data_IF_239869577574
#
_entry.id   IF_239869577574
#
_cell.length_a   1.000
_cell.length_b   1.000
_cell.length_c   1.000
_cell.angle_alpha   90.00
_cell.angle_beta   90.00
_cell.angle_gamma   90.00
#
_symmetry.space_group_name_H-M   'P 1'
#
loop_
_entity.id
_entity.type
_entity.pdbx_description
1 polymer ?
#
# COMPACT_ATOMS: atom_id res chain seq x y z
N UNK A 1 4.36 19.12 3.69
CA UNK A 1 3.72 18.25 4.86
C UNK A 1 2.02 18.56 4.00
N UNK A 2 1.63 17.00 3.75
CA UNK A 2 0.39 16.19 3.07
C UNK A 2 -1.18 17.01 3.79
N UNK A 3 -0.54 17.45 5.21
CA UNK A 3 -1.68 17.22 6.00
C UNK A 3 -2.45 18.87 5.69
N UNK A 4 -2.44 20.08 5.52
CA UNK A 4 -2.66 21.40 4.75
C UNK A 4 -4.08 21.49 4.38
N UNK A 5 -4.99 20.57 3.31
CA UNK A 5 -5.64 20.68 2.85
C UNK A 5 -7.01 19.82 3.19
N UNK A 6 -7.23 19.59 4.54
CA UNK A 6 -8.82 19.23 5.04
C UNK A 6 -9.06 19.70 6.26
N UNK A 7 -10.84 19.69 6.08
CA UNK A 7 -11.53 20.91 6.88
C UNK A 7 -11.23 20.33 8.31
N UNK A 8 -11.54 20.90 9.60
CA UNK A 8 -11.34 20.40 10.98
C UNK A 8 -12.10 19.37 11.20
N UNK A 9 -11.57 17.96 11.23
CA UNK A 9 -11.40 16.86 12.55
C UNK A 9 -10.15 16.35 11.79
N UNK A 10 -9.35 17.12 13.16
CA UNK A 10 -7.72 17.18 13.11
C UNK A 10 -6.85 15.67 12.97
N UNK A 11 -6.92 14.86 11.87
CA UNK A 11 -6.05 13.10 12.05
C UNK A 11 -4.70 13.87 11.12
N UNK A 12 -3.78 14.69 11.88
CA UNK A 12 -2.37 14.37 11.63
C UNK A 12 -1.52 13.22 11.36
N UNK A 13 -2.62 12.22 12.08
CA UNK A 13 -1.93 11.00 12.07
C UNK A 13 -2.90 9.62 12.23
N UNK A 14 -4.50 10.15 11.79
CA UNK A 14 -5.00 8.99 11.32
C UNK A 14 -5.55 8.88 9.94
N UNK A 15 -4.95 7.70 9.21
CA UNK A 15 -4.47 7.90 7.70
C UNK A 15 -2.68 7.24 7.72
N UNK A 16 -2.38 7.44 8.33
CA UNK A 16 -0.91 6.68 8.11
C UNK A 16 -0.88 5.03 9.07
N UNK A 17 -0.75 4.09 8.42
CA UNK A 17 -0.87 2.59 9.15
C UNK A 17 0.58 2.89 9.90
N UNK A 18 0.14 2.94 11.43
CA UNK A 18 1.88 2.26 12.11
C UNK A 18 2.60 1.61 11.51
N UNK A 19 3.69 1.57 12.21
CA UNK A 19 4.70 0.54 11.64
C UNK A 19 4.16 -0.95 12.75
N UNK A 20 3.70 -0.91 13.60
CA UNK A 20 3.25 -1.94 14.82
C UNK A 20 2.10 -2.54 13.98
N UNK A 21 0.90 -1.12 13.66
CA UNK A 21 0.24 -1.79 12.55
C UNK A 21 0.32 -2.94 11.58
N UNK A 22 1.40 -2.13 11.03
CA UNK A 22 1.90 -3.01 9.19
C UNK A 22 2.25 -4.24 9.91
N UNK A 23 2.85 -4.19 11.39
CA UNK A 23 3.98 -5.82 11.32
C UNK A 23 2.48 -6.42 12.18
N UNK A 24 1.93 -6.32 12.59
CA UNK A 24 0.81 -6.85 13.00
C UNK A 24 0.15 -7.75 11.65
N UNK A 25 -0.51 -7.11 10.80
CA UNK A 25 -0.81 -7.09 9.61
C UNK A 25 -0.02 -8.69 8.94
N UNK A 26 1.11 -8.54 8.49
CA UNK A 26 2.24 -9.62 8.38
C UNK A 26 2.29 -10.51 9.38
N UNK A 27 2.26 -10.33 10.69
CA UNK A 27 2.29 -12.01 11.41
C UNK A 27 1.25 -12.40 11.15
N UNK A 28 0.05 -11.50 10.94
CA UNK A 28 -1.57 -12.48 11.42
C UNK A 28 -1.94 -13.63 10.07
N UNK A 29 -1.79 -12.69 8.60
CA UNK A 29 -1.32 -13.20 7.96
C UNK A 29 -0.48 -14.20 6.69
N UNK A 30 0.68 -14.64 7.26
CA UNK A 30 1.68 -15.36 6.87
C UNK A 30 1.54 -16.02 5.62
N UNK A 31 2.21 -14.83 5.02
CA UNK A 31 2.20 -14.92 3.18
C UNK A 31 3.12 -16.04 2.78
N UNK A 32 2.85 -16.59 1.51
CA UNK A 32 3.04 -17.65 0.69
C UNK A 32 3.82 -17.07 -0.45
N UNK A 33 4.41 -17.90 -1.35
CA UNK A 33 5.05 -16.94 -2.54
C UNK A 33 3.36 -17.06 -4.05
N UNK A 34 2.96 -17.83 -3.72
CA UNK A 34 1.69 -17.91 -4.46
C UNK A 34 0.53 -16.66 -4.21
N UNK A 35 0.45 -15.91 -2.98
CA UNK A 35 -0.50 -15.15 -2.65
C UNK A 35 -0.35 -13.98 -2.78
N UNK A 36 -1.22 -13.05 -3.27
CA UNK A 36 -1.73 -11.67 -3.73
C UNK A 36 -1.86 -10.85 -2.98
N UNK A 37 -1.21 -9.87 -2.36
CA UNK A 37 -1.29 -8.57 -1.21
C UNK A 37 -2.47 -7.27 -2.28
N UNK A 38 -3.51 -7.26 -1.83
CA UNK A 38 -3.92 -5.84 -2.17
C UNK A 38 -4.30 -5.20 -1.14
N UNK A 39 -4.32 -3.67 -1.14
CA UNK A 39 -4.46 -2.51 -0.20
C UNK A 39 -5.03 -1.48 -0.91
N UNK A 40 -6.21 -1.39 -0.87
CA UNK A 40 -7.54 -0.22 -1.17
C UNK A 40 -7.31 0.67 -0.22
N UNK A 41 -7.33 2.21 -0.92
CA UNK A 41 -7.32 3.13 -0.49
C UNK A 41 -6.00 3.37 0.33
N UNK A 42 -4.57 2.93 -0.51
CA UNK A 42 -3.39 2.71 -0.20
C UNK A 42 -2.56 3.95 0.15
N UNK A 43 -3.62 5.30 0.49
CA UNK A 43 -2.47 6.47 0.12
C UNK A 43 -0.83 6.84 -0.35
N UNK A 44 0.00 6.99 0.18
CA UNK A 44 1.30 6.92 -0.35
C UNK A 44 1.81 5.41 -0.58
N UNK A 45 0.81 4.30 -0.14
CA UNK A 45 1.76 2.76 -0.16
C UNK A 45 2.41 2.38 0.43
N UNK A 46 2.89 2.65 1.70
CA UNK A 46 3.40 2.40 2.72
C UNK A 46 3.63 0.74 3.04
N UNK A 47 2.25 0.69 3.07
CA UNK A 47 1.78 -1.10 3.46
C UNK A 47 2.28 -2.15 2.65
N UNK A 48 2.13 -1.55 1.00
CA UNK A 48 2.14 -2.16 -0.24
C UNK A 48 3.62 -2.91 0.05
N UNK A 49 4.72 -1.58 0.34
CA UNK A 49 5.81 -1.34 -0.05
C UNK A 49 6.89 -2.47 1.19
N UNK A 50 6.03 -2.46 2.70
CA UNK A 50 6.16 -3.12 3.07
C UNK A 50 5.78 -4.40 3.30
N UNK A 51 5.08 -5.07 2.83
CA UNK A 51 4.96 -6.05 2.47
C UNK A 51 5.85 -6.93 1.06
N UNK A 52 6.09 -6.23 0.36
CA UNK A 52 7.02 -6.61 -0.50
C UNK A 52 7.97 -6.49 -0.07
N UNK A 53 8.63 -5.90 1.18
CA UNK A 53 10.05 -5.97 1.22
C UNK A 53 10.14 -6.98 2.39
N UNK A 54 8.52 -7.14 3.54
CA UNK A 54 9.26 -7.69 4.67
C UNK A 54 8.84 -9.62 4.36
N UNK A 55 8.12 -9.67 3.45
CA UNK A 55 7.53 -11.02 2.66
C UNK A 55 7.80 -11.77 1.97
N UNK A 56 6.95 -13.04 1.53
CA UNK A 56 6.99 -13.95 0.60
C UNK A 56 6.21 -13.24 -0.41
N UNK A 57 5.58 -12.52 0.55
CA UNK A 57 4.42 -12.72 -1.47
C UNK A 57 4.97 -12.92 -2.52
N UNK A 58 3.80 -13.02 -3.54
CA UNK A 58 4.20 -13.00 -5.25
C UNK A 58 4.14 -11.76 -5.39
N UNK A 59 3.11 -10.81 -4.86
CA UNK A 59 3.40 -9.32 -5.73
C UNK A 59 2.81 -8.71 -4.96
N UNK A 60 2.56 -7.40 -4.32
CA UNK A 60 1.71 -6.04 -3.45
C UNK A 60 1.68 -5.32 -4.40
N UNK A 61 0.04 -4.75 -3.90
CA UNK A 61 -0.90 -3.92 -5.03
C UNK A 61 -1.26 -2.92 -4.19
N UNK A 62 -1.39 -1.71 -4.31
CA UNK A 62 -2.05 -0.66 -3.94
C UNK A 62 -2.90 -0.05 -4.84
N UNK A 63 -4.14 0.44 -4.46
CA UNK A 63 -4.84 1.39 -5.15
C UNK A 63 -4.97 2.49 -4.16
N UNK A 64 -4.64 3.80 -5.00
CA UNK A 64 -5.17 4.85 -4.19
C UNK A 64 -6.36 5.98 -5.81
N UNK A 65 -6.91 6.77 -4.91
CA UNK A 65 -8.02 7.81 -5.80
C UNK A 65 -7.69 9.02 -5.64
N UNK A 66 -6.93 9.23 -4.69
CA UNK A 66 -6.40 10.98 -4.51
C UNK A 66 -4.93 11.29 -5.30
N UNK A 67 -5.22 12.26 -5.84
CA UNK A 67 -4.33 12.72 -6.63
C UNK A 67 -2.78 13.21 -5.90
N UNK A 68 -2.76 13.35 -4.69
CA UNK A 68 -1.86 13.82 -3.69
C UNK A 68 -0.59 13.07 -3.42
N UNK A 69 -1.47 11.96 -2.38
CA UNK A 69 -1.00 10.25 -2.07
C UNK A 69 -0.79 9.74 -3.28
N UNK A 70 -1.18 9.52 -4.05
CA UNK A 70 -1.00 8.53 -5.67
C UNK A 70 0.87 9.45 -5.58
N UNK A 71 0.56 10.86 -6.18
CA UNK A 71 1.72 11.59 -6.81
C UNK A 71 2.85 11.21 -5.96
N UNK A 72 2.94 11.39 -4.28
CA UNK A 72 3.62 11.25 -3.14
C UNK A 72 4.22 9.58 -2.96
N UNK A 73 3.06 8.56 -3.65
CA UNK A 73 3.50 7.55 -3.69
C UNK A 73 4.54 6.80 -4.68
N UNK A 74 4.39 7.39 -5.89
CA UNK A 74 5.05 7.75 -7.61
C UNK A 74 6.84 7.45 -6.63
N UNK A 75 6.95 8.84 -6.10
CA UNK A 75 8.08 9.37 -5.64
C UNK A 75 8.62 8.05 -4.38
N UNK A 76 7.53 8.05 -3.66
CA UNK A 76 8.29 7.34 -2.22
C UNK A 76 8.53 5.77 -2.94
N UNK A 77 7.95 4.98 -4.13
CA UNK A 77 8.13 3.88 -5.18
C UNK A 77 9.46 3.72 -5.50
N UNK A 78 9.63 4.63 -6.00
CA UNK A 78 11.26 5.03 -6.84
C UNK A 78 12.51 4.86 -5.66
N UNK A 79 12.15 5.61 -4.75
CA UNK A 79 13.20 5.81 -3.45
C UNK A 79 13.40 4.48 -2.83
N UNK A 80 12.21 4.20 -2.78
CA UNK A 80 12.41 2.66 -1.94
C UNK A 80 12.62 1.82 -2.78
N UNK A 81 12.68 1.42 -4.03
CA UNK A 81 13.74 0.63 -5.01
C UNK A 81 14.90 0.80 -5.21
N UNK A 82 15.14 2.29 -5.20
CA UNK A 82 16.50 2.69 -4.88
C UNK A 82 17.34 2.13 -4.22
N UNK A 83 16.80 2.01 -2.67
CA UNK A 83 17.05 1.86 -1.43
C UNK A 83 17.26 0.39 -1.22
N UNK A 84 16.55 -0.61 -2.05
CA UNK A 84 16.52 -2.34 -1.61
C UNK A 84 18.02 -2.67 -2.37
N UNK A 85 17.76 -1.79 -3.82
CA UNK A 85 18.64 -1.88 -4.36
C UNK A 85 20.21 -1.57 -3.61
N UNK A 86 20.22 -0.97 -3.71
CA UNK A 86 21.62 -0.24 -2.40
C UNK A 86 22.30 -1.27 -1.62
N UNK A 87 20.85 -1.71 -0.85
CA UNK A 87 21.32 -2.57 0.30
C UNK A 87 21.43 -4.12 -0.05
N UNK A 88 21.40 -4.40 -1.04
CA UNK A 88 20.99 -5.68 -2.00
C UNK A 88 19.98 -6.49 -1.05
N UNK A 89 18.96 -5.77 -0.88
CA UNK A 89 17.68 -6.35 -0.07
C UNK A 89 16.61 -7.14 -1.08
N UNK A 90 16.45 -8.11 -0.72
CA UNK A 90 14.93 -8.84 -1.66
C UNK A 90 14.11 -7.94 -1.44
N UNK A 91 13.49 -7.22 -2.75
CA UNK A 91 12.05 -6.92 -2.83
C UNK A 91 11.06 -7.63 -3.49
N UNK A 92 9.74 -8.21 -3.25
CA UNK A 92 8.96 -8.94 -4.15
C UNK A 92 8.29 -7.92 -4.85
N UNK A 93 7.73 -7.90 -6.30
CA UNK A 93 7.04 -7.25 -6.84
C UNK A 93 6.31 -6.24 -6.24
N UNK A 94 6.18 -5.60 -6.75
CA UNK A 94 4.86 -4.42 -5.88
C UNK A 94 4.38 -3.15 -7.26
N UNK A 95 3.25 -2.65 -7.15
CA UNK A 95 2.80 -2.01 -7.82
C UNK A 95 1.55 -0.72 -7.31
N UNK A 96 2.01 0.54 -7.39
CA UNK A 96 0.53 1.45 -7.17
C UNK A 96 0.22 2.24 -8.23
N UNK A 97 -1.06 2.11 -8.47
CA UNK A 97 -1.99 2.32 -8.89
C UNK A 97 -3.10 3.73 -8.54
N UNK A 98 -2.89 4.58 -9.15
CA UNK A 98 -3.85 5.87 -9.42
C UNK A 98 -4.56 5.69 -10.16
N UNK A 99 -6.13 5.23 -9.12
CA UNK A 99 -6.98 5.17 -9.93
C UNK A 99 -8.52 4.95 -8.31
N UNK A 100 -9.63 4.40 -8.82
CA UNK A 100 -11.08 4.51 -8.37
C UNK A 100 -11.18 2.58 -7.93
N UNK A 101 -10.70 2.20 -7.10
CA UNK A 101 -11.03 1.17 -6.88
C UNK A 101 -12.66 0.32 -6.71
N UNK A 102 -13.45 0.83 -7.27
CA UNK A 102 -14.56 0.84 -7.78
C UNK A 102 -14.62 0.60 -9.44
N UNK A 103 -14.10 1.02 -9.77
CA UNK A 103 -13.90 0.47 -11.86
C UNK A 103 -13.49 -1.03 -11.97
N UNK A 104 -14.48 -1.79 -12.71
CA UNK A 104 -15.08 -2.92 -13.00
C UNK A 104 -13.49 -3.51 -13.90
N UNK A 105 -12.28 -2.64 -14.44
CA UNK A 105 -10.82 -3.21 -14.02
C UNK A 105 -10.40 -3.53 -13.76
N UNK A 106 -10.51 -3.57 -11.94
CA UNK A 106 -9.87 -4.13 -10.96
C UNK A 106 -10.62 -5.03 -10.20
N UNK A 107 -12.10 -5.46 -10.68
CA UNK A 107 -12.89 -5.95 -10.09
C UNK A 107 -12.11 -7.54 -10.13
N UNK A 108 -11.72 -8.05 -11.47
CA UNK A 108 -10.85 -9.33 -11.53
C UNK A 108 -9.59 -9.33 -10.27
N UNK A 109 -9.10 -8.09 -10.29
CA UNK A 109 -8.33 -8.38 -9.05
C UNK A 109 -8.61 -8.39 -7.44
N UNK A 110 -9.43 -7.54 -7.92
CA UNK A 110 -10.31 -7.82 -6.24
C UNK A 110 -10.95 -8.91 -5.42
N UNK A 111 -11.27 -9.71 -6.71
CA UNK A 111 -11.80 -10.93 -6.46
C UNK A 111 -11.00 -12.13 -6.48
N UNK A 112 -9.84 -12.24 -6.77
CA UNK A 112 -8.84 -13.53 -6.92
C UNK A 112 -7.66 -12.92 -6.11
N UNK A 113 -7.69 -11.88 -5.29
CA UNK A 113 -6.42 -11.92 -4.11
C UNK A 113 -7.07 -12.31 -2.82
N UNK A 114 -5.69 -13.44 -2.41
CA UNK A 114 -6.02 -13.97 -1.20
C UNK A 114 -6.30 -12.86 0.51
N UNK A 115 -5.48 -11.71 0.03
CA UNK A 115 -5.56 -10.59 1.28
C UNK A 115 -6.03 -9.54 0.64
N UNK A 116 -6.77 -8.62 1.30
CA UNK A 116 -7.40 -7.24 1.14
C UNK A 116 -6.98 -6.68 1.98
N UNK A 117 -6.54 -5.74 2.43
CA UNK A 117 -6.54 -4.77 3.15
C UNK A 117 -7.24 -2.93 2.53
N UNK A 118 -8.12 -2.71 3.38
CA UNK A 118 -8.96 -1.56 3.24
C UNK A 118 -9.18 -0.38 4.45
N UNK A 119 -8.78 0.73 3.92
CA UNK A 119 -8.20 1.27 4.82
C UNK A 119 -9.40 2.73 4.61
N UNK A 120 -10.63 2.51 5.85
CA UNK A 120 -11.62 3.21 5.50
C UNK A 120 -11.39 4.89 6.24
N UNK A 121 -10.62 5.10 6.50
CA UNK A 121 -10.43 6.68 7.06
C UNK A 121 -10.16 7.63 5.92
N UNK A 122 -10.02 7.00 4.37
CA UNK A 122 -9.53 8.20 3.48
C UNK A 122 -10.63 8.35 2.03
N UNK A 123 -11.76 7.47 2.57
CA UNK A 123 -12.99 8.10 1.68
C UNK A 123 -14.62 8.65 2.54
#
# INVERSE_FOLDING_TARGET
>A
LLNNHYAPFSSGVYGETSYEQMQMIIDQTVFRDSDVFLDLGCGVGQLVMYVAGGTKVKKSVGIEINDLPAKYGAAMSEDFSKWMKWWKKKCRPFQLIHGDMLDEQYRNLITQVRFLYFDTALD
#
